data_IF_473906025593
#
_entry.id   IF_473906025593
#
_cell.length_a   1.000
_cell.length_b   1.000
_cell.length_c   1.000
_cell.angle_alpha   90.00
_cell.angle_beta   90.00
_cell.angle_gamma   90.00
#
_symmetry.space_group_name_H-M   'P 1'
#
loop_
_entity.id
_entity.type
_entity.pdbx_description
1 polymer ?
#
# COMPACT_ATOMS: atom_id res chain seq x y z
N UNK A 1 17.24 18.52 -15.31
CA UNK A 1 16.36 17.78 -14.76
C UNK A 1 16.43 16.77 -14.28
N UNK A 2 17.52 16.10 -13.05
CA UNK A 2 17.59 15.08 -12.45
C UNK A 2 16.54 13.94 -12.10
N UNK A 3 16.32 12.96 -12.54
CA UNK A 3 15.77 12.07 -11.87
C UNK A 3 15.85 11.43 -10.65
N UNK A 4 15.46 12.30 -9.68
CA UNK A 4 15.26 11.42 -8.20
C UNK A 4 15.09 10.25 -8.49
N UNK A 5 15.57 8.99 -7.27
CA UNK A 5 14.98 7.61 -7.46
C UNK A 5 13.66 7.07 -7.46
N UNK A 6 12.71 7.58 -7.62
CA UNK A 6 11.23 8.11 -7.93
C UNK A 6 11.14 7.99 -9.44
N UNK A 7 11.42 8.14 -10.15
CA UNK A 7 10.70 8.03 -11.42
C UNK A 7 9.75 7.39 -12.52
N UNK A 8 9.81 6.42 -12.04
CA UNK A 8 8.62 5.45 -12.44
C UNK A 8 7.31 4.93 -11.59
N UNK A 9 6.42 4.47 -12.62
CA UNK A 9 5.29 3.49 -11.99
C UNK A 9 6.05 2.23 -11.27
N UNK A 10 7.33 1.64 -12.25
CA UNK A 10 8.13 0.17 -11.80
C UNK A 10 8.64 0.38 -10.38
N UNK A 11 9.19 1.56 -9.84
CA UNK A 11 9.71 1.58 -8.90
C UNK A 11 8.89 1.70 -7.61
N UNK A 12 7.50 2.56 -7.90
CA UNK A 12 6.50 1.82 -6.35
C UNK A 12 5.95 0.63 -6.31
N UNK A 13 6.01 -0.01 -7.61
CA UNK A 13 5.77 -1.68 -7.78
C UNK A 13 6.70 -2.21 -7.10
N UNK A 14 8.01 -2.23 -7.34
CA UNK A 14 9.02 -2.94 -6.89
C UNK A 14 9.54 -2.47 -5.25
N UNK A 15 8.81 -0.93 -4.76
CA UNK A 15 9.35 -1.05 -3.62
C UNK A 15 8.25 -1.72 -2.52
N UNK A 16 7.01 -1.91 -3.28
CA UNK A 16 5.98 -2.68 -2.26
C UNK A 16 6.32 -4.41 -2.37
N UNK A 17 6.72 -4.57 -3.55
CA UNK A 17 7.31 -5.98 -3.19
C UNK A 17 8.15 -6.24 -2.61
N UNK A 18 9.20 -5.35 -2.41
CA UNK A 18 10.50 -5.41 -1.66
C UNK A 18 9.88 -5.36 0.12
N UNK A 19 9.32 -4.42 0.40
CA UNK A 19 8.29 -4.41 1.26
C UNK A 19 7.68 -5.71 2.18
N UNK A 20 6.88 -6.18 0.92
CA UNK A 20 6.20 -7.67 1.01
C UNK A 20 6.86 -8.77 1.56
N UNK A 21 7.90 -8.55 0.77
CA UNK A 21 9.19 -9.69 1.12
C UNK A 21 9.90 -9.67 2.31
N UNK A 22 10.10 -8.12 2.46
CA UNK A 22 10.65 -8.53 3.77
C UNK A 22 9.50 -8.70 4.84
N UNK A 23 8.59 -8.33 5.11
CA UNK A 23 7.29 -8.68 6.08
C UNK A 23 6.95 -10.27 6.05
N UNK A 24 7.07 -11.08 4.86
CA UNK A 24 6.85 -12.12 4.40
C UNK A 24 8.27 -12.66 5.36
N UNK A 25 9.08 -12.81 5.06
CA UNK A 25 10.65 -13.17 5.63
C UNK A 25 10.80 -13.05 6.50
N UNK A 26 10.78 -11.89 7.41
CA UNK A 26 11.21 -11.51 9.01
C UNK A 26 9.65 -11.94 10.14
N UNK A 27 8.27 -12.19 9.33
CA UNK A 27 7.44 -13.12 10.00
C UNK A 27 7.55 -14.22 9.75
N UNK A 28 7.78 -14.96 8.60
CA UNK A 28 8.38 -16.50 8.94
C UNK A 28 9.71 -16.82 9.59
N UNK A 29 10.36 -15.98 9.78
CA UNK A 29 11.63 -16.55 10.76
C UNK A 29 11.25 -16.13 11.96
N UNK A 30 10.50 -15.26 12.65
CA UNK A 30 9.51 -15.13 13.94
C UNK A 30 8.99 -16.12 14.10
N UNK A 31 8.12 -16.76 13.09
CA UNK A 31 7.40 -17.74 13.43
C UNK A 31 8.40 -19.37 13.47
N UNK A 32 9.19 -19.76 12.53
CA UNK A 32 10.20 -20.34 13.00
C UNK A 32 11.45 -20.66 14.74
N UNK A 33 11.74 -19.61 14.12
CA UNK A 33 12.76 -19.61 15.15
C UNK A 33 12.07 -19.45 16.45
N UNK A 34 11.29 -18.38 16.88
CA UNK A 34 10.39 -17.89 18.40
C UNK A 34 11.14 -16.96 18.94
N UNK A 35 12.45 -16.40 18.78
CA UNK A 35 13.46 -15.82 19.26
C UNK A 35 13.39 -14.27 19.29
N UNK A 36 13.86 -13.93 20.88
CA UNK A 36 13.35 -12.56 21.45
C UNK A 36 13.77 -11.81 19.96
N UNK A 37 14.96 -12.06 19.41
CA UNK A 37 15.38 -11.06 18.21
C UNK A 37 14.67 -11.39 16.68
N UNK A 38 14.42 -12.10 16.18
CA UNK A 38 13.93 -12.29 15.34
C UNK A 38 11.72 -11.95 15.54
N UNK A 39 11.45 -11.78 16.98
CA UNK A 39 10.07 -11.43 16.75
C UNK A 39 10.19 -9.79 16.74
N UNK A 40 11.14 -9.50 17.46
CA UNK A 40 11.52 -7.76 17.13
C UNK A 40 11.89 -7.08 15.71
N UNK A 41 12.97 -8.05 15.17
CA UNK A 41 12.59 -7.64 14.01
C UNK A 41 11.28 -7.63 13.02
N UNK A 42 10.62 -9.23 13.13
CA UNK A 42 9.51 -8.97 12.50
C UNK A 42 8.58 -7.49 12.83
N UNK A 43 8.39 -7.12 14.11
CA UNK A 43 7.18 -6.06 14.54
C UNK A 43 8.48 -4.62 13.93
N UNK A 44 9.20 -4.79 14.26
CA UNK A 44 10.25 -3.17 13.90
C UNK A 44 10.08 -3.50 11.87
N UNK A 45 10.02 -4.14 11.46
CA UNK A 45 9.76 -4.73 9.44
C UNK A 45 7.83 -3.95 9.52
N UNK A 46 7.01 -4.48 10.20
CA UNK A 46 5.57 -4.36 10.46
C UNK A 46 5.12 -3.15 10.52
N UNK A 47 6.02 -2.32 11.49
CA UNK A 47 6.07 -0.53 11.98
C UNK A 47 6.22 0.05 10.75
N UNK A 48 7.64 -0.09 10.16
CA UNK A 48 8.12 0.39 8.83
C UNK A 48 7.11 0.49 7.76
N UNK A 49 6.66 -0.63 7.60
CA UNK A 49 5.89 -0.78 6.31
C UNK A 49 4.12 -0.30 6.74
N UNK A 50 3.92 -0.06 8.17
CA UNK A 50 2.83 1.07 8.26
C UNK A 50 3.46 2.32 8.25
N UNK A 51 4.18 2.57 8.95
CA UNK A 51 4.60 4.69 8.55
C UNK A 51 5.06 4.85 7.32
N UNK A 52 5.82 4.01 6.44
CA UNK A 52 5.65 4.27 5.27
C UNK A 52 4.70 4.24 4.35
N UNK A 53 3.55 3.29 4.60
CA UNK A 53 2.37 3.36 3.61
C UNK A 53 1.50 4.40 4.82
N UNK A 54 1.10 4.66 5.75
CA UNK A 54 0.94 6.32 6.21
C UNK A 54 1.64 7.20 5.35
N UNK A 55 2.61 7.26 5.05
CA UNK A 55 3.63 8.43 4.61
C UNK A 55 2.72 8.83 3.02
N UNK A 56 3.10 7.33 2.43
CA UNK A 56 2.34 6.84 1.14
C UNK A 56 0.74 7.08 0.87
N UNK A 57 -0.03 7.52 1.39
CA UNK A 57 -1.31 7.37 1.45
C UNK A 57 -1.37 8.84 1.56
N UNK A 58 -0.84 9.95 3.28
CA UNK A 58 -1.53 10.85 2.98
C UNK A 58 -0.89 11.50 1.99
N UNK A 59 0.20 11.10 1.09
CA UNK A 59 0.97 11.73 -0.15
C UNK A 59 -0.08 11.58 -1.17
N UNK A 60 -0.22 10.36 -1.37
CA UNK A 60 -1.15 10.37 -2.28
C UNK A 60 -2.39 11.16 -2.18
N UNK A 61 -3.28 10.54 -1.37
CA UNK A 61 -4.35 11.47 -0.57
C UNK A 61 -4.34 13.01 -1.47
N UNK A 62 -3.50 13.81 -0.45
CA UNK A 62 -2.98 15.17 -0.64
C UNK A 62 -3.14 15.57 -2.21
N UNK A 63 -2.66 14.88 -2.94
CA UNK A 63 -2.46 14.80 -4.27
C UNK A 63 -3.89 14.73 -5.09
N UNK A 64 -4.46 13.51 -4.66
CA UNK A 64 -5.86 13.20 -5.05
C UNK A 64 -6.99 14.44 -4.57
N UNK A 65 -7.14 15.00 -3.68
CA UNK A 65 -7.44 16.27 -3.64
C UNK A 65 -7.20 17.59 -4.05
N UNK A 66 -6.23 17.58 -4.58
CA UNK A 66 -6.03 18.35 -5.47
C UNK A 66 -6.33 18.49 -6.92
N UNK A 67 -5.86 17.02 -7.31
CA UNK A 67 -7.17 16.56 -8.64
C UNK A 67 -8.11 16.51 -8.49
N UNK A 68 -8.95 16.61 -7.59
CA UNK A 68 -10.60 16.32 -7.53
C UNK A 68 -11.20 17.84 -7.79
N UNK A 69 -10.82 18.58 -7.84
CA UNK A 69 -11.04 19.63 -8.60
C UNK A 69 -11.08 19.94 -9.73
N UNK A 70 -10.60 19.05 -10.79
CA UNK A 70 -10.93 19.06 -12.15
C UNK A 70 -11.33 17.74 -12.64
N UNK A 71 -11.44 16.79 -11.93
CA UNK A 71 -11.43 15.19 -11.90
C UNK A 71 -12.43 14.75 -10.85
N UNK A 72 -13.09 13.49 -11.57
CA UNK A 72 -13.88 12.61 -10.37
C UNK A 72 -12.89 11.48 -10.21
N UNK A 73 -12.60 11.55 -8.40
CA UNK A 73 -12.00 10.63 -8.07
C UNK A 73 -12.50 9.54 -6.85
N UNK A 74 -12.98 8.66 -7.53
CA UNK A 74 -13.80 8.33 -5.97
C UNK A 74 -12.62 7.40 -4.98
N UNK A 75 -13.13 6.96 -3.85
CA UNK A 75 -12.26 6.44 -3.46
C UNK A 75 -11.87 4.70 -3.34
N UNK A 76 -12.58 4.00 -4.32
CA UNK A 76 -12.44 3.02 -5.17
C UNK A 76 -11.03 2.48 -5.92
N UNK A 77 -11.56 3.98 -6.23
CA UNK A 77 -10.70 4.47 -7.49
C UNK A 77 -8.92 4.51 -6.80
N UNK A 78 -8.97 5.24 -5.73
CA UNK A 78 -7.90 5.28 -4.97
C UNK A 78 -6.79 4.66 -4.70
N UNK A 79 -8.18 3.17 -4.03
CA UNK A 79 -7.70 2.57 -2.59
C UNK A 79 -7.49 1.20 -3.90
N UNK A 80 -8.65 0.90 -4.41
CA UNK A 80 -8.23 -0.09 -5.60
C UNK A 80 -8.45 -0.17 -6.77
N UNK A 81 -7.37 0.93 -7.12
CA UNK A 81 -7.19 1.18 -8.57
C UNK A 81 -8.50 0.88 -9.63
N UNK A 82 -9.87 1.40 -8.78
CA UNK A 82 -10.81 0.89 -10.00
C UNK A 82 -10.85 1.72 -11.34
N UNK A 83 -11.89 1.39 -11.72
CA UNK A 83 -12.64 1.92 -13.21
C UNK A 83 -10.90 1.85 -14.31
N UNK A 84 -10.91 2.78 -14.66
CA UNK A 84 -10.03 3.06 -16.06
C UNK A 84 -8.39 3.65 -15.04
N UNK A 85 -8.37 3.62 -13.55
CA UNK A 85 -7.70 3.85 -12.99
C UNK A 85 -5.77 3.80 -13.61
N UNK A 86 -5.60 2.59 -13.41
CA UNK A 86 -4.53 1.75 -13.60
C UNK A 86 -4.59 0.30 -14.83
N UNK A 87 -3.78 0.36 -15.20
CA UNK A 87 -4.18 -1.13 -16.23
C UNK A 87 -4.09 -2.22 -15.68
N UNK A 88 -4.43 -3.28 -16.13
CA UNK A 88 -5.13 -4.68 -15.51
C UNK A 88 -3.67 -4.95 -14.65
N UNK A 89 -2.52 -4.58 -15.50
CA UNK A 89 -0.93 -5.55 -14.82
C UNK A 89 -0.91 -4.52 -13.39
N UNK A 90 -0.70 -3.40 -13.45
CA UNK A 90 -0.42 -2.49 -12.33
C UNK A 90 -1.52 -3.03 -11.39
N UNK A 91 -2.96 -2.82 -11.68
CA UNK A 91 -3.58 -2.69 -10.37
C UNK A 91 -3.42 -4.42 -10.20
N UNK A 92 -3.32 -5.81 -10.71
CA UNK A 92 -2.96 -6.88 -10.02
C UNK A 92 -1.81 -6.79 -9.11
N UNK A 93 -0.84 -6.44 -9.45
CA UNK A 93 0.67 -5.92 -8.78
C UNK A 93 0.20 -5.51 -7.28
N UNK A 94 -0.28 -4.49 -7.46
CA UNK A 94 -0.63 -4.11 -6.52
C UNK A 94 -1.49 -4.38 -5.39
N UNK A 95 -2.16 -5.30 -6.17
CA UNK A 95 -3.30 -5.67 -5.26
C UNK A 95 -3.34 -6.95 -4.44
N UNK A 96 -2.05 -7.67 -5.69
CA UNK A 96 -1.81 -8.76 -5.53
C UNK A 96 -0.81 -8.64 -4.11
N UNK A 97 -0.02 -7.58 -4.18
CA UNK A 97 1.12 -8.21 -3.14
C UNK A 97 0.54 -6.97 -1.66
N UNK A 98 -0.76 -6.17 -1.66
CA UNK A 98 -1.17 -6.33 -0.33
C UNK A 98 -1.99 -7.10 -0.09
N UNK A 99 -2.37 -8.06 -1.02
CA UNK A 99 -3.55 -9.57 -0.41
C UNK A 99 -1.96 -10.36 -0.19
N UNK A 100 -1.39 -10.60 -0.18
CA UNK A 100 0.23 -12.02 0.27
C UNK A 100 0.51 -10.85 1.47
N UNK A 101 0.27 -9.55 1.80
CA UNK A 101 0.43 -8.93 3.08
C UNK A 101 -0.54 -9.02 3.76
N UNK A 102 -1.88 -8.80 3.40
CA UNK A 102 -3.03 -9.31 4.71
C UNK A 102 -2.71 -11.06 5.00
N UNK A 103 -2.75 -11.49 3.65
CA UNK A 103 -2.64 -13.26 3.89
C UNK A 103 -1.61 -13.48 5.19
N UNK A 104 -0.23 -12.85 5.21
CA UNK A 104 0.52 -13.34 5.75
C UNK A 104 1.00 -12.84 7.40
N UNK A 105 -0.31 -11.28 7.23
CA UNK A 105 -0.31 -11.23 8.44
C UNK A 105 -1.25 -12.10 9.22
N UNK A 106 -2.22 -12.27 8.61
CA UNK A 106 -2.91 -13.18 9.70
C UNK A 106 -2.64 -14.76 10.00
N UNK A 107 -1.59 -15.33 8.77
CA UNK A 107 -1.09 -16.50 9.30
C UNK A 107 -0.07 -15.82 10.49
N UNK A 108 0.62 -15.26 10.04
CA UNK A 108 1.40 -14.79 11.51
C UNK A 108 0.95 -14.71 12.76
N UNK A 109 0.08 -13.84 12.88
CA UNK A 109 -0.73 -13.97 14.42
C UNK A 109 -1.30 -15.24 14.50
N UNK A 110 -2.02 -16.56 13.76
CA UNK A 110 -2.79 -17.49 14.03
C UNK A 110 -1.83 -18.48 14.00
N UNK A 111 -0.44 -18.14 13.88
CA UNK A 111 0.26 -19.23 14.15
C UNK A 111 1.39 -18.90 15.41
N UNK A 112 0.91 -18.02 16.18
CA UNK A 112 1.87 -17.95 17.53
C UNK A 112 0.63 -16.71 17.94
N UNK A 113 -0.61 -16.91 18.50
CA UNK A 113 -1.93 -16.56 19.09
C UNK A 113 -0.87 -15.44 20.22
N UNK A 114 -1.38 -13.95 20.32
CA UNK A 114 -1.26 -13.05 22.17
C UNK A 114 0.13 -13.11 21.92
N UNK A 115 1.42 -13.19 20.68
CA UNK A 115 2.65 -12.16 20.49
C UNK A 115 2.74 -11.28 20.36
N UNK A 116 3.90 -10.99 19.73
CA UNK A 116 4.14 -9.76 19.51
C UNK A 116 3.80 -9.49 17.67
N UNK A 117 4.41 -10.63 16.98
CA UNK A 117 3.39 -11.27 15.95
C UNK A 117 1.54 -10.41 15.30
N UNK A 118 1.40 -10.34 16.06
CA UNK A 118 -0.06 -9.51 15.75
C UNK A 118 0.19 -8.53 15.44
N UNK A 119 1.26 -7.33 16.08
CA UNK A 119 1.49 -6.35 15.32
C UNK A 119 1.64 -6.24 13.28
N UNK A 120 2.01 -7.82 13.03
CA UNK A 120 1.92 -7.52 11.43
C UNK A 120 0.75 -7.55 10.73
N UNK A 121 -0.40 -7.25 11.58
CA UNK A 121 -2.02 -6.65 11.00
C UNK A 121 -1.62 -5.25 10.24
N UNK A 122 -0.20 -4.74 11.01
CA UNK A 122 -0.74 -3.39 10.26
C UNK A 122 0.34 -2.88 8.98
N UNK A 123 0.84 -3.96 8.63
CA UNK A 123 1.93 -4.00 6.99
C UNK A 123 1.52 -4.15 6.18
N UNK A 124 -0.24 -4.45 6.16
CA UNK A 124 -0.99 -4.55 4.83
C UNK A 124 -1.04 -2.71 4.13
N UNK A 125 -1.24 -1.82 5.09
CA UNK A 125 -0.90 -0.05 5.13
C UNK A 125 -0.10 0.02 4.30
N UNK A 126 1.12 -0.68 3.65
CA UNK A 126 1.83 -0.37 2.52
C UNK A 126 1.02 -0.82 1.29
N UNK A 127 0.76 -1.66 1.62
CA UNK A 127 0.17 -2.16 0.01
C UNK A 127 -0.77 -0.95 -0.65
N UNK A 128 -1.85 -0.67 1.05
CA UNK A 128 -3.00 0.58 0.13
C UNK A 128 -2.41 2.02 0.60
N UNK A 129 -1.02 2.29 1.03
CA UNK A 129 -0.69 3.33 0.85
C UNK A 129 0.02 3.44 -0.94
N UNK A 130 0.45 2.82 -0.83
CA UNK A 130 1.06 2.79 -2.40
C UNK A 130 0.31 2.54 -3.42
N UNK A 131 -1.08 1.98 -3.53
CA UNK A 131 -2.28 2.32 -3.86
C UNK A 131 -2.52 3.18 -4.24
N UNK A 132 -3.00 4.06 -3.05
CA UNK A 132 -3.47 5.74 -3.52
C UNK A 132 -1.83 6.22 -3.82
N UNK A 133 -1.29 6.02 -3.71
CA UNK A 133 0.34 7.33 -3.99
C UNK A 133 0.25 7.17 -6.06
N UNK A 134 -0.06 5.69 -6.00
CA UNK A 134 -0.04 5.50 -7.62
C UNK A 134 -0.96 6.07 -8.20
N UNK A 135 -2.27 6.09 -7.48
CA UNK A 135 -3.59 6.24 -8.22
C UNK A 135 -3.09 7.84 -8.58
N UNK A 136 -2.94 8.14 -7.31
CA UNK A 136 -2.40 9.56 -7.61
C UNK A 136 -1.37 10.64 -8.14
N UNK A 137 -0.42 10.11 -8.69
CA UNK A 137 0.28 9.88 -9.22
C UNK A 137 0.62 9.89 -10.85
N UNK A 138 -0.14 8.94 -11.31
CA UNK A 138 -0.14 8.26 -12.24
C UNK A 138 -1.09 7.53 -12.89
N UNK A 139 -2.57 7.47 -12.48
CA UNK A 139 -3.66 7.04 -12.75
C UNK A 139 -4.61 8.30 -13.59
N UNK A 140 -5.75 7.74 -14.23
CA UNK A 140 -6.41 8.66 -14.87
C UNK A 140 -7.75 8.21 -14.08
N UNK A 141 -8.04 9.45 -14.43
CA UNK A 141 -9.67 10.03 -13.27
C UNK A 141 -10.52 10.12 -14.70
N UNK A 142 -11.53 10.05 -14.97
CA UNK A 142 -12.59 10.72 -15.39
C UNK A 142 -12.69 12.48 -15.12
N UNK A 143 -13.24 13.42 -15.96
CA UNK A 143 -13.29 14.32 -15.52
C UNK A 143 -13.91 14.91 -15.00
N UNK A 144 -14.29 15.76 -14.08
CA UNK A 144 -15.61 16.22 -13.45
C UNK A 144 -17.04 16.95 -14.18
N UNK A 145 -17.82 16.17 -14.24
CA UNK A 145 -18.94 16.79 -14.57
C UNK A 145 -19.38 17.93 -13.54
N UNK A 146 -19.80 19.34 -14.18
CA UNK A 146 -20.37 20.42 -12.82
C UNK A 146 -21.93 20.28 -13.60
N UNK A 147 -23.16 20.08 -12.60
CA UNK A 147 -24.05 19.80 -12.34
C UNK A 147 -24.51 21.66 -12.57
N UNK A 148 -25.38 21.38 -13.66
CA UNK A 148 -26.06 23.29 -13.26
C UNK A 148 -26.88 23.40 -12.14
N UNK A 149 -26.87 24.50 -11.70
CA UNK A 149 -27.19 24.71 -10.17
C UNK A 149 -28.73 25.37 -10.85
N UNK A 150 -29.93 24.33 -10.47
CA UNK A 150 -31.29 24.45 -10.55
C UNK A 150 -31.38 25.60 -9.78
N UNK A 151 -31.99 26.96 -10.43
CA UNK A 151 -32.57 27.94 -9.64
C UNK A 151 -33.77 27.55 -9.08
#
# INVERSE_FOLDING_TARGET
MSAGPFSTSESTIRVVWAGTGLFVLSGALAVVFDASATRSVAVAVALACFALGCVLYLSGYARAVQRSRAEEISMAALTFLAGETASPRVRRQLLGATAVQVVAAVAGASARPFTSLAFGILAPVLGVGAQAFWASRFGTFPRRVVKPKRR
#
